data_IF_599161352824
#
_entry.id   IF_599161352824
#
_cell.length_a   1.000
_cell.length_b   1.000
_cell.length_c   1.000
_cell.angle_alpha   90.00
_cell.angle_beta   90.00
_cell.angle_gamma   90.00
#
_symmetry.space_group_name_H-M   'P 1'
#
loop_
_entity.id
_entity.type
_entity.pdbx_description
1 polymer ?
#
# COMPACT_ATOMS: atom_id res chain seq x y z
N UNK A 1 -20.97 -7.55 5.69
CA UNK A 1 -20.04 -8.61 4.46
C UNK A 1 -19.07 -7.09 4.03
N UNK A 2 -17.08 -7.31 4.81
CA UNK A 2 -16.58 -6.64 4.30
C UNK A 2 -16.48 -6.30 3.12
N UNK A 3 -17.13 -5.24 2.17
CA UNK A 3 -16.89 -4.78 0.85
C UNK A 3 -15.48 -4.75 1.18
N UNK A 4 -14.66 -5.48 -0.23
CA UNK A 4 -13.58 -5.25 -0.34
C UNK A 4 -13.35 -4.51 -1.09
N UNK A 5 -13.56 -3.48 -1.58
CA UNK A 5 -13.45 -2.62 -2.44
C UNK A 5 -12.15 -2.16 -2.44
N UNK A 6 -11.27 -1.90 -3.33
CA UNK A 6 -9.72 -1.87 -3.72
C UNK A 6 -9.65 -0.30 -3.01
N UNK A 7 -8.85 0.45 -2.24
CA UNK A 7 -8.63 1.61 -1.45
C UNK A 7 -7.95 2.28 -3.15
N UNK A 8 -8.71 3.88 -2.60
CA UNK A 8 -7.80 4.51 -3.50
C UNK A 8 -6.37 4.74 -3.80
N UNK A 9 -5.60 5.12 -4.45
CA UNK A 9 -4.17 5.39 -4.69
C UNK A 9 -4.05 6.35 -3.23
N UNK A 10 -4.12 7.43 -3.14
CA UNK A 10 -4.38 8.10 -1.99
C UNK A 10 -4.32 7.54 -0.80
N UNK A 11 -5.33 6.83 -0.28
CA UNK A 11 -5.30 6.18 0.80
C UNK A 11 -4.14 4.72 0.91
N UNK A 12 -3.33 4.44 -0.32
CA UNK A 12 -2.66 3.36 -0.33
C UNK A 12 -1.08 4.39 0.55
N UNK A 13 -0.87 5.58 -0.38
CA UNK A 13 0.08 6.95 -0.12
C UNK A 13 0.31 7.28 1.57
N UNK A 14 -1.13 7.37 2.17
CA UNK A 14 -1.39 7.70 3.02
C UNK A 14 -0.57 6.67 4.25
N UNK A 15 -1.67 5.72 4.06
CA UNK A 15 -1.27 4.55 5.10
C UNK A 15 0.42 4.04 4.73
N UNK A 16 0.85 3.88 3.46
CA UNK A 16 2.76 4.07 4.19
C UNK A 16 3.03 4.75 4.82
N UNK A 17 2.54 6.25 4.32
CA UNK A 17 3.41 7.65 5.04
C UNK A 17 3.11 7.44 6.53
N UNK A 18 2.04 6.71 6.80
CA UNK A 18 1.84 6.76 8.23
C UNK A 18 2.83 5.22 8.95
N UNK A 19 3.11 4.65 8.22
CA UNK A 19 4.04 3.59 8.67
C UNK A 19 5.15 3.79 8.58
N UNK A 20 5.96 5.48 7.98
CA UNK A 20 7.31 5.29 7.87
C UNK A 20 7.47 5.32 6.27
N UNK A 21 7.39 4.44 5.51
CA UNK A 21 7.38 5.08 3.72
C UNK A 21 7.23 6.24 3.38
N UNK A 22 8.62 6.57 2.80
CA UNK A 22 8.52 8.03 1.87
C UNK A 22 7.76 7.48 0.67
N UNK A 23 6.48 8.03 0.39
CA UNK A 23 5.43 7.60 -0.46
C UNK A 23 5.12 9.04 -0.97
N UNK A 24 4.78 9.69 -2.54
CA UNK A 24 4.28 10.72 -2.56
C UNK A 24 2.71 10.77 -2.28
N UNK A 25 2.36 11.98 -2.06
CA UNK A 25 0.65 11.94 -1.67
C UNK A 25 -0.33 12.79 -2.91
N UNK A 26 0.75 11.90 -4.47
CA UNK A 26 -0.44 12.69 -5.52
C UNK A 26 -1.93 12.30 -5.88
N UNK A 27 -1.98 11.29 -4.88
CA UNK A 27 -3.37 10.72 -5.72
C UNK A 27 -3.37 9.63 -7.08
N UNK A 28 -1.95 9.58 -7.40
CA UNK A 28 -2.00 8.65 -8.40
C UNK A 28 -1.00 7.50 -8.46
N UNK A 29 -1.02 7.26 -9.27
CA UNK A 29 -0.30 5.91 -9.11
C UNK A 29 0.95 5.84 -10.05
N UNK A 30 1.55 6.49 -9.78
CA UNK A 30 2.86 7.14 -10.33
C UNK A 30 4.02 5.92 -10.16
N UNK A 31 5.01 6.55 -11.04
CA UNK A 31 6.34 5.28 -10.94
C UNK A 31 6.69 5.29 -9.39
N UNK A 32 6.94 6.22 -8.79
CA UNK A 32 7.51 6.21 -7.26
C UNK A 32 6.71 5.66 -6.63
N UNK A 33 4.98 6.08 -6.50
CA UNK A 33 4.29 4.88 -5.83
C UNK A 33 4.44 3.73 -6.22
N UNK A 34 4.61 3.03 -7.80
CA UNK A 34 4.71 2.11 -7.77
C UNK A 34 5.78 1.60 -7.18
N UNK A 35 6.89 2.15 -7.13
CA UNK A 35 7.99 1.33 -6.45
C UNK A 35 7.80 1.27 -5.11
N UNK A 36 7.65 2.05 -4.29
CA UNK A 36 6.96 1.93 -2.81
C UNK A 36 6.27 0.82 -2.92
N UNK A 37 5.13 0.88 -2.80
CA UNK A 37 4.25 -0.34 -3.27
C UNK A 37 5.32 -1.83 -3.48
N UNK A 38 5.95 -1.77 -4.44
CA UNK A 38 6.79 -2.50 -4.79
C UNK A 38 7.36 -3.21 -3.71
N UNK A 39 8.49 -2.24 -3.02
CA UNK A 39 8.99 -2.60 -2.12
C UNK A 39 8.31 -3.23 -0.72
N UNK A 40 7.22 -2.27 -0.52
CA UNK A 40 6.28 -2.82 0.66
C UNK A 40 6.23 -4.24 0.19
N UNK A 41 5.48 -4.57 -0.96
CA UNK A 41 5.08 -6.38 -1.32
C UNK A 41 6.16 -7.10 -0.99
N UNK A 42 7.23 -6.88 -1.73
CA UNK A 42 8.78 -7.12 -0.96
C UNK A 42 8.94 -7.87 0.42
N UNK A 43 8.54 -7.00 1.01
CA UNK A 43 8.85 -6.96 2.72
C UNK A 43 7.69 -8.31 3.27
N UNK A 44 6.74 -7.90 3.01
CA UNK A 44 5.23 -8.31 3.54
C UNK A 44 4.39 -9.36 2.45
N UNK A 45 4.89 -9.57 1.13
CA UNK A 45 3.99 -10.41 0.30
C UNK A 45 4.89 -10.63 -1.11
N UNK A 46 5.99 -11.15 -0.56
CA UNK A 46 7.68 -11.49 -1.86
C UNK A 46 6.79 -12.24 -2.73
N UNK A 47 6.12 -12.81 -3.00
CA UNK A 47 5.18 -13.99 -3.64
C UNK A 47 4.51 -13.23 -4.92
N UNK A 48 4.12 -11.93 -4.06
CA UNK A 48 3.30 -10.90 -5.73
C UNK A 48 3.93 -9.56 -4.73
N UNK A 49 5.05 -9.01 -6.00
CA UNK A 49 5.35 -7.41 -5.87
C UNK A 49 5.84 -7.13 -7.14
N UNK A 50 4.73 -6.73 -7.79
CA UNK A 50 4.49 -6.28 -9.41
C UNK A 50 4.26 -4.57 -9.12
N UNK A 51 4.64 -4.06 -7.53
CA UNK A 51 3.63 -2.55 -7.31
C UNK A 51 2.33 -1.64 -7.80
N UNK A 52 1.74 -2.75 -8.18
CA UNK A 52 -0.12 -2.81 -8.13
C UNK A 52 -0.77 -2.97 -6.88
N UNK A 53 -1.41 -1.75 -6.36
CA UNK A 53 -2.25 -1.49 -5.46
C UNK A 53 -3.32 -2.70 -5.05
N UNK A 54 -3.45 -3.69 -4.73
CA UNK A 54 -4.74 -4.75 -4.23
C UNK A 54 -4.82 -4.69 -2.93
N UNK A 55 -5.77 -5.56 -2.79
CA UNK A 55 -6.86 -5.48 -1.54
C UNK A 55 -6.20 -6.51 -0.56
N UNK A 56 -5.16 -7.36 -0.64
CA UNK A 56 -4.17 -8.02 0.16
C UNK A 56 -3.50 -7.06 0.89
N UNK A 57 -2.64 -6.13 -0.21
CA UNK A 57 -1.30 -5.00 0.05
C UNK A 57 -2.83 -4.00 1.25
N UNK A 58 -3.53 -3.89 0.65
CA UNK A 58 -4.66 -3.03 1.85
C UNK A 58 -4.78 -3.80 3.39
N UNK A 59 -5.07 -4.88 3.09
CA UNK A 59 -5.30 -5.30 4.52
C UNK A 59 -4.08 -5.59 5.41
N UNK A 60 -2.67 -5.61 4.73
CA UNK A 60 -1.67 -5.80 5.96
C UNK A 60 -1.04 -4.10 6.09
N UNK A 61 -1.68 -3.47 5.03
CA UNK A 61 -1.18 -2.25 5.47
C UNK A 61 -2.09 -1.55 7.05
N UNK A 62 -3.53 -1.67 6.77
CA UNK A 62 -4.90 -1.84 7.71
C UNK A 62 -3.81 -2.71 9.13
N UNK A 63 -3.83 -3.31 9.04
CA UNK A 63 -3.34 -4.40 9.99
C UNK A 63 -1.86 -3.51 10.65
N UNK A 64 -1.13 -3.40 9.66
CA UNK A 64 0.49 -2.66 10.69
C UNK A 64 -0.02 -1.46 10.93
N UNK A 65 -0.73 -0.47 10.15
CA UNK A 65 -1.15 0.82 10.98
C UNK A 65 -1.78 0.55 12.39
N UNK A 66 -2.62 -0.47 12.16
CA UNK A 66 -3.66 -0.74 13.30
C UNK A 66 -2.67 -1.02 15.05
N UNK A 67 -1.61 -1.86 14.87
CA UNK A 67 -0.56 -2.17 15.71
C UNK A 67 0.42 -1.53 16.24
N UNK A 68 0.26 0.05 15.44
CA UNK A 68 1.52 0.86 16.22
C UNK A 68 0.64 2.24 17.39
#
# INVERSE_FOLDING_TARGET
MLATNLPSVSWFQQQLARLGWSTPQTGELDTATRQVIAAFQMHYRPARFYGEPDTQSAAILQVLNHLK
#
